data_IF_718829419409
#
_entry.id   IF_718829419409
#
_cell.length_a   1.000
_cell.length_b   1.000
_cell.length_c   1.000
_cell.angle_alpha   90.00
_cell.angle_beta   90.00
_cell.angle_gamma   90.00
#
_symmetry.space_group_name_H-M   'P 1'
#
loop_
_entity.id
_entity.type
_entity.pdbx_description
1 polymer ?
#
# COMPACT_ATOMS: atom_id res chain seq x y z
N UNK A 1 -0.73 42.66 -10.28
CA UNK A 1 -0.53 41.23 -9.62
C UNK A 1 -0.58 40.02 -9.67
N UNK A 2 0.15 38.87 -10.04
CA UNK A 2 -0.18 37.56 -10.58
C UNK A 2 -0.92 36.26 -9.39
N UNK A 3 -2.04 36.02 -10.12
CA UNK A 3 -2.80 35.12 -9.35
C UNK A 3 -1.63 34.44 -8.83
N UNK A 4 -1.88 33.89 -7.53
CA UNK A 4 -0.77 32.77 -6.78
C UNK A 4 -1.32 31.33 -7.98
N UNK A 5 -0.43 30.91 -8.74
CA UNK A 5 -0.46 29.39 -9.30
C UNK A 5 -0.97 28.74 -8.66
N UNK A 6 -2.14 27.88 -8.73
CA UNK A 6 -2.59 26.84 -8.47
C UNK A 6 -1.42 26.21 -8.61
N UNK A 7 -0.63 25.76 -7.35
CA UNK A 7 0.46 24.39 -7.37
C UNK A 7 -0.50 23.26 -7.99
N UNK A 8 -0.41 22.59 -9.30
CA UNK A 8 -1.05 21.40 -9.19
C UNK A 8 -0.04 20.40 -8.47
N UNK A 9 -1.21 19.85 -8.53
CA UNK A 9 -0.84 18.22 -8.00
C UNK A 9 -0.18 17.31 -8.92
N UNK A 10 1.00 16.47 -9.00
CA UNK A 10 1.38 15.68 -9.86
C UNK A 10 1.35 14.33 -9.07
N UNK A 11 1.51 13.17 -9.65
CA UNK A 11 1.16 12.01 -9.23
C UNK A 11 2.05 11.08 -10.19
N UNK A 12 3.10 10.47 -9.86
CA UNK A 12 4.21 9.79 -10.22
C UNK A 12 4.32 8.27 -9.84
N UNK A 13 4.09 7.18 -10.65
CA UNK A 13 4.11 5.77 -10.76
C UNK A 13 5.74 5.14 -10.59
N UNK A 14 6.52 6.20 -9.86
CA UNK A 14 7.32 5.52 -9.32
C UNK A 14 8.20 6.23 -8.50
N UNK A 15 9.24 5.86 -7.67
CA UNK A 15 9.94 6.81 -6.64
C UNK A 15 11.35 6.96 -7.03
N UNK A 16 11.64 8.20 -7.55
CA UNK A 16 12.78 8.70 -7.80
C UNK A 16 13.58 8.88 -6.61
N UNK A 17 14.95 8.81 -6.64
CA UNK A 17 16.03 8.59 -5.96
C UNK A 17 15.99 10.17 -4.91
N UNK A 18 15.70 11.13 -5.75
CA UNK A 18 15.70 12.54 -5.15
C UNK A 18 14.63 12.30 -3.89
N UNK A 19 13.77 11.59 -4.20
CA UNK A 19 12.32 11.80 -3.24
C UNK A 19 12.47 11.03 -1.80
N UNK A 20 13.73 10.30 -1.67
CA UNK A 20 13.60 9.25 -0.86
C UNK A 20 13.32 9.80 0.46
N UNK A 21 14.18 10.80 0.75
CA UNK A 21 14.73 11.35 2.26
C UNK A 21 12.64 12.10 2.41
N UNK A 22 12.01 12.49 1.72
CA UNK A 22 10.84 12.99 1.85
C UNK A 22 9.97 11.67 2.20
N UNK A 23 10.16 10.35 1.75
CA UNK A 23 9.03 9.60 1.47
C UNK A 23 9.65 8.85 3.39
N UNK A 24 10.77 9.06 3.42
CA UNK A 24 11.45 8.18 5.06
C UNK A 24 10.65 9.17 5.92
N UNK A 25 10.83 10.64 6.03
CA UNK A 25 10.26 11.60 6.68
C UNK A 25 8.65 11.22 6.53
N UNK A 26 8.20 10.68 5.77
CA UNK A 26 6.50 10.63 5.78
C UNK A 26 6.41 9.50 6.69
N UNK A 27 6.94 8.28 6.10
CA UNK A 27 6.78 6.76 6.87
C UNK A 27 6.63 7.14 8.42
N UNK A 28 8.32 7.53 8.78
CA UNK A 28 8.39 7.87 10.00
C UNK A 28 7.01 9.12 10.98
N UNK A 29 6.71 9.91 10.02
CA UNK A 29 5.69 10.87 10.62
C UNK A 29 4.21 10.16 10.41
N UNK A 30 3.80 9.43 9.79
CA UNK A 30 2.51 8.29 9.45
C UNK A 30 2.63 7.37 10.44
N UNK A 31 3.64 6.42 10.50
CA UNK A 31 3.40 5.34 11.39
C UNK A 31 4.37 4.92 12.80
N UNK A 32 5.31 5.95 12.85
CA UNK A 32 5.95 6.56 14.15
C UNK A 32 7.19 4.97 13.92
N UNK A 33 7.64 4.54 12.63
CA UNK A 33 9.04 3.52 12.74
C UNK A 33 9.53 4.12 12.41
N UNK A 34 10.85 3.54 12.60
CA UNK A 34 11.91 3.81 11.59
C UNK A 34 12.14 2.90 10.07
N UNK A 35 12.32 3.31 9.10
CA UNK A 35 12.34 3.23 7.46
C UNK A 35 12.94 1.09 7.66
N UNK A 36 12.32 0.31 7.52
CA UNK A 36 12.58 -1.15 7.72
C UNK A 36 13.79 -1.06 6.81
N UNK A 37 14.97 -2.06 6.78
CA UNK A 37 16.21 -1.80 5.94
C UNK A 37 15.40 -2.52 4.48
N UNK A 38 14.37 -4.05 4.54
CA UNK A 38 13.71 -4.29 3.27
C UNK A 38 12.89 -3.54 2.98
N UNK A 39 11.94 -2.50 2.93
CA UNK A 39 11.91 -1.13 2.73
C UNK A 39 12.19 -0.23 2.01
N UNK A 40 13.52 0.04 2.35
CA UNK A 40 14.85 0.48 1.68
C UNK A 40 14.95 -0.20 0.43
N UNK A 41 15.41 -1.15 0.44
CA UNK A 41 15.88 -2.10 -0.16
C UNK A 41 15.02 -2.19 -1.40
N UNK A 42 13.66 -2.31 -1.11
CA UNK A 42 12.38 -2.34 -2.03
C UNK A 42 12.40 -0.86 -2.90
N UNK A 43 12.47 0.39 -2.20
CA UNK A 43 12.34 1.61 -2.82
C UNK A 43 14.05 1.63 -4.04
N UNK A 44 15.05 0.64 -3.31
CA UNK A 44 16.00 0.72 -4.01
C UNK A 44 16.11 0.04 -5.73
N UNK A 45 15.42 -1.10 -5.79
CA UNK A 45 15.60 -2.01 -6.68
C UNK A 45 14.10 -1.78 -7.47
N UNK A 46 12.49 -1.96 -6.64
CA UNK A 46 11.50 -1.78 -7.04
C UNK A 46 10.87 -0.60 -6.81
N UNK A 47 11.16 0.47 -7.12
CA UNK A 47 10.50 2.08 -7.11
C UNK A 47 9.64 2.12 -7.85
N UNK A 48 9.03 1.08 -8.80
CA UNK A 48 7.61 0.76 -9.37
C UNK A 48 6.83 0.25 -8.82
N UNK A 49 6.86 0.03 -6.92
CA UNK A 49 5.74 -0.04 -6.51
C UNK A 49 5.18 0.84 -5.63
N UNK A 50 5.96 1.81 -6.01
CA UNK A 50 5.61 3.14 -5.44
C UNK A 50 5.00 4.19 -6.14
N UNK A 51 3.85 4.63 -5.74
CA UNK A 51 3.03 5.85 -6.13
C UNK A 51 3.91 6.97 -5.36
N UNK A 52 3.85 7.93 -6.20
CA UNK A 52 4.63 9.49 -5.23
C UNK A 52 3.34 10.85 -5.69
N UNK A 53 2.97 11.55 -5.14
CA UNK A 53 2.32 12.40 -4.52
C UNK A 53 3.19 13.62 -4.37
N UNK A 54 2.99 14.86 -5.73
CA UNK A 54 3.74 15.99 -5.14
C UNK A 54 3.15 17.34 -5.92
N UNK A 55 3.76 18.37 -5.18
CA UNK A 55 3.49 19.72 -5.03
C UNK A 55 4.93 20.15 -5.83
N UNK A 56 5.04 20.74 -7.19
CA UNK A 56 6.70 20.62 -7.70
C UNK A 56 7.27 20.03 -6.68
N UNK A 57 8.61 20.15 -6.37
CA UNK A 57 9.55 19.22 -5.84
C UNK A 57 9.00 18.98 -4.40
N UNK A 58 7.96 18.77 -3.58
CA UNK A 58 7.84 18.53 -2.44
C UNK A 58 6.68 18.01 -2.25
N UNK A 59 6.85 16.07 -2.16
CA UNK A 59 6.31 14.79 -1.89
C UNK A 59 5.77 14.99 -0.49
N UNK A 60 3.76 15.15 -1.11
CA UNK A 60 3.44 14.86 0.36
C UNK A 60 2.52 14.26 0.51
N UNK A 61 2.52 12.89 -0.22
CA UNK A 61 2.15 11.43 0.37
C UNK A 61 2.77 10.22 -1.12
N UNK A 62 2.34 8.95 -0.80
CA UNK A 62 2.68 7.83 -1.42
C UNK A 62 1.52 6.91 -0.70
N UNK A 63 1.86 6.09 -2.09
CA UNK A 63 1.17 4.49 -1.52
C UNK A 63 2.24 3.81 -2.03
N UNK A 64 2.13 2.11 -1.66
CA UNK A 64 3.54 1.40 -2.00
C UNK A 64 2.97 0.02 -1.83
N UNK A 65 2.49 -0.64 -3.63
CA UNK A 65 1.94 -1.77 -3.84
C UNK A 65 2.72 -2.53 -4.17
N UNK A 66 2.85 -3.90 -3.67
CA UNK A 66 3.74 -4.73 -3.66
C UNK A 66 3.41 -5.79 -4.47
N UNK A 67 3.89 -6.05 -5.89
CA UNK A 67 3.78 -6.86 -6.90
C UNK A 67 4.13 -8.57 -6.12
N UNK A 68 3.38 -9.49 -5.56
CA UNK A 68 3.53 -10.47 -4.81
C UNK A 68 3.72 -11.98 -5.82
N UNK A 69 4.64 -12.92 -5.52
CA UNK A 69 4.54 -14.37 -6.36
C UNK A 69 2.90 -15.33 -5.95
N UNK A 70 3.16 -16.08 -6.25
CA UNK A 70 2.04 -17.12 -6.37
C UNK A 70 2.34 -17.55 -4.39
N UNK A 71 3.56 -17.87 -4.09
CA UNK A 71 3.84 -18.43 -3.46
C UNK A 71 3.77 -17.53 -2.03
N UNK A 72 4.26 -16.53 -2.34
CA UNK A 72 4.13 -15.33 -1.39
C UNK A 72 2.91 -15.26 -0.71
N UNK A 73 2.12 -15.05 -1.61
CA UNK A 73 0.24 -14.35 -1.76
C UNK A 73 -0.17 -15.67 -1.04
N UNK A 74 0.26 -16.63 -1.58
CA UNK A 74 -0.27 -17.88 -0.74
C UNK A 74 0.12 -18.25 0.44
N UNK A 75 1.23 -18.00 1.01
CA UNK A 75 1.57 -18.19 2.19
C UNK A 75 1.05 -17.14 2.91
N UNK A 76 0.38 -15.77 2.42
CA UNK A 76 -0.19 -14.57 3.62
C UNK A 76 -1.34 -14.41 3.58
N UNK A 77 -2.51 -15.65 2.37
CA UNK A 77 -3.55 -15.93 2.72
C UNK A 77 -4.00 -17.37 3.81
N UNK A 78 -2.64 -17.83 4.13
CA UNK A 78 -2.23 -19.07 5.36
C UNK A 78 -2.09 -18.53 6.53
N UNK A 79 -1.63 -17.12 6.29
CA UNK A 79 -1.33 -16.80 7.56
C UNK A 79 0.36 -17.29 8.04
N UNK A 80 0.82 -17.84 7.10
CA UNK A 80 2.16 -18.66 7.08
C UNK A 80 3.52 -16.98 6.68
N UNK A 81 3.38 -15.94 6.48
CA UNK A 81 3.78 -15.17 5.48
C UNK A 81 3.21 -13.60 6.31
N UNK A 82 4.36 -12.60 6.37
CA UNK A 82 3.78 -11.49 7.77
C UNK A 82 4.52 -10.60 6.27
N UNK A 83 4.36 -9.15 6.53
CA UNK A 83 4.86 -8.14 6.05
C UNK A 83 6.55 -7.69 6.34
N UNK A 84 7.14 -8.00 7.52
CA UNK A 84 8.00 -7.95 8.09
C UNK A 84 9.12 -9.53 7.42
N UNK A 85 8.22 -10.44 6.76
CA UNK A 85 9.12 -11.54 6.04
C UNK A 85 8.92 -11.29 4.55
N UNK A 86 8.24 -10.31 4.16
CA UNK A 86 8.78 -10.19 2.34
C UNK A 86 9.89 -9.72 2.14
N UNK A 87 10.43 -10.61 1.57
CA UNK A 87 11.66 -10.48 0.65
C UNK A 87 11.41 -9.84 -0.55
N UNK A 88 12.99 -9.22 -1.20
CA UNK A 88 12.57 -9.61 -2.95
C UNK A 88 12.15 -10.14 -3.08
N UNK A 89 12.52 -11.64 -2.71
CA UNK A 89 12.53 -12.92 -3.19
C UNK A 89 10.51 -13.41 -3.78
N UNK A 90 10.08 -12.61 -2.21
CA UNK A 90 8.61 -12.83 -2.67
C UNK A 90 7.81 -11.76 -3.72
N UNK A 91 8.75 -10.58 -3.90
CA UNK A 91 7.86 -9.94 -5.55
C UNK A 91 8.26 -10.63 -6.36
N UNK A 92 7.28 -10.44 -7.33
CA UNK A 92 6.82 -10.55 -8.80
C UNK A 92 7.78 -10.00 -9.89
N UNK A 93 8.64 -10.20 -10.80
CA UNK A 93 9.26 -9.28 -11.95
C UNK A 93 8.16 -9.29 -12.95
N UNK A 94 7.34 -10.24 -13.37
CA UNK A 94 6.67 -9.95 -14.36
C UNK A 94 5.01 -11.04 -13.57
N UNK A 95 3.78 -10.78 -14.45
CA UNK A 95 2.84 -11.47 -14.05
C UNK A 95 2.57 -11.80 -12.55
N UNK A 96 1.97 -10.77 -12.02
CA UNK A 96 1.89 -11.14 -10.23
C UNK A 96 0.67 -11.70 -10.31
N UNK A 97 0.78 -12.68 -9.17
CA UNK A 97 -0.55 -13.38 -8.82
C UNK A 97 -1.24 -12.84 -8.56
N UNK A 98 -0.45 -11.73 -7.56
CA UNK A 98 -1.48 -10.61 -6.70
C UNK A 98 -0.64 -9.65 -6.51
N UNK A 99 -1.59 -8.60 -5.54
CA UNK A 99 -0.49 -7.47 -5.13
C UNK A 99 -0.95 -7.35 -3.43
N UNK A 100 -0.25 -6.93 -2.64
CA UNK A 100 0.06 -6.28 -1.76
C UNK A 100 -0.11 -4.79 -1.27
N UNK A 101 -0.95 -4.93 -0.34
CA UNK A 101 -0.80 -3.20 -0.14
C UNK A 101 -0.45 -3.05 1.03
N UNK A 102 1.20 -2.83 1.30
CA UNK A 102 1.47 -2.24 2.38
C UNK A 102 1.19 -1.01 3.09
N UNK A 103 1.94 0.33 2.45
CA UNK A 103 1.30 1.22 2.82
C UNK A 103 0.86 2.32 2.06
N UNK A 104 -0.27 3.39 2.55
CA UNK A 104 -0.71 4.48 2.43
C UNK A 104 -0.57 5.71 2.90
N UNK A 105 0.25 6.66 3.27
CA UNK A 105 0.56 7.22 4.38
C UNK A 105 0.85 9.21 2.95
N UNK A 106 0.47 10.28 4.04
CA UNK A 106 0.72 11.61 3.82
C UNK A 106 1.07 12.45 4.97
N UNK A 107 1.74 13.68 4.38
CA UNK A 107 2.87 14.25 5.67
C UNK A 107 1.67 14.67 6.46
N UNK A 108 1.54 15.20 7.56
CA UNK A 108 0.79 15.22 8.74
C UNK A 108 0.37 16.90 8.02
N UNK A 109 -0.82 17.29 8.47
CA UNK A 109 -1.57 19.18 7.99
C UNK A 109 -1.92 18.92 6.80
N UNK A 110 -1.47 17.83 5.53
CA UNK A 110 -2.04 17.43 4.21
C UNK A 110 -3.68 17.89 4.24
N UNK A 111 -4.07 18.32 3.43
CA UNK A 111 -5.82 18.26 3.18
C UNK A 111 -6.54 17.11 3.07
N UNK A 112 -7.85 17.23 3.05
CA UNK A 112 -8.91 15.95 2.76
C UNK A 112 -8.84 15.60 1.31
N UNK A 113 -8.64 16.32 0.72
CA UNK A 113 -8.08 16.55 -0.73
C UNK A 113 -7.10 15.93 -1.24
N UNK A 114 -6.01 16.34 -0.57
CA UNK A 114 -4.64 15.89 -0.96
C UNK A 114 -4.78 13.85 -0.61
N UNK A 115 -5.39 13.77 0.47
CA UNK A 115 -5.06 12.00 1.30
C UNK A 115 -6.38 11.67 0.37
N UNK A 116 -7.80 12.45 0.34
CA UNK A 116 -8.41 11.57 -1.03
C UNK A 116 -7.70 11.28 -2.56
N UNK A 117 -7.21 12.22 -2.68
CA UNK A 117 -5.84 11.95 -4.23
C UNK A 117 -4.98 10.80 -3.89
N UNK A 118 -4.05 10.69 -2.84
CA UNK A 118 -3.12 10.03 -2.10
C UNK A 118 -3.97 8.40 -2.31
N UNK A 119 -5.05 8.49 -1.69
CA UNK A 119 -5.84 6.77 -1.64
C UNK A 119 -6.46 6.31 -2.83
N UNK A 120 -6.67 7.64 -3.95
CA UNK A 120 -7.60 7.17 -5.04
C UNK A 120 -6.47 6.90 -6.12
N UNK A 121 -4.82 7.22 -5.77
CA UNK A 121 -3.89 7.14 -7.06
C UNK A 121 -3.37 5.66 -6.41
N UNK A 122 -3.38 5.20 -5.21
CA UNK A 122 -2.75 3.56 -4.78
C UNK A 122 -4.28 2.86 -5.31
N UNK A 123 -5.23 3.20 -4.50
CA UNK A 123 -6.42 2.20 -5.20
C UNK A 123 -6.58 2.10 -6.91
N UNK A 124 -6.19 3.36 -7.27
CA UNK A 124 -6.45 2.89 -8.68
C UNK A 124 -5.31 2.38 -9.42
N UNK A 125 -4.26 2.08 -8.99
CA UNK A 125 -2.81 1.11 -9.08
C UNK A 125 -3.46 -0.35 -8.85
N UNK A 126 -4.38 -0.42 -8.39
CA UNK A 126 -4.98 -1.88 -7.34
C UNK A 126 -6.29 -2.17 -8.49
N UNK A 127 -6.44 -1.17 -8.27
CA UNK A 127 -8.20 -1.93 -9.68
C UNK A 127 -7.93 -1.98 -10.74
N UNK A 128 -6.57 -1.46 -11.51
CA UNK A 128 -6.53 -1.68 -12.92
C UNK A 128 -6.04 -3.17 -12.68
N UNK A 129 -5.66 -3.79 -11.23
CA UNK A 129 -4.47 -5.24 -11.80
C UNK A 129 -5.81 -6.06 -12.16
N UNK A 130 -5.17 -6.89 -13.21
CA UNK A 130 -6.29 -8.06 -13.62
C UNK A 130 -6.42 -9.14 -12.32
N UNK A 131 -5.38 -9.27 -11.37
CA UNK A 131 -5.02 -10.32 -10.62
C UNK A 131 -5.44 -9.46 -8.90
N UNK A 132 -5.62 -10.73 -8.23
CA UNK A 132 -6.12 -10.62 -6.85
C UNK A 132 -5.40 -9.67 -5.99
N UNK A 133 -5.61 -8.68 -4.76
CA UNK A 133 -5.66 -7.91 -4.14
C UNK A 133 -5.88 -7.97 -2.56
N UNK A 134 -4.69 -8.26 -1.96
CA UNK A 134 -4.20 -8.69 -0.82
C UNK A 134 -3.91 -7.14 0.36
N UNK A 135 -4.59 -6.59 1.33
CA UNK A 135 -4.30 -5.40 2.24
C UNK A 135 -4.24 -6.01 3.75
N UNK A 136 -3.58 -5.72 4.44
CA UNK A 136 -3.76 -5.69 5.98
C UNK A 136 -3.55 -4.17 6.63
N UNK A 137 -5.28 -3.46 6.98
CA UNK A 137 -4.90 -2.65 7.06
C UNK A 137 -4.82 -2.61 8.56
N UNK A 138 -3.78 -2.03 8.66
CA UNK A 138 -3.15 -1.38 10.14
C UNK A 138 -3.76 -0.14 11.14
N UNK A 139 -4.48 0.30 10.63
CA UNK A 139 -5.27 1.29 11.15
C UNK A 139 -6.72 1.16 10.87
N UNK A 140 -8.13 2.05 11.58
CA UNK A 140 -9.20 1.84 11.24
C UNK A 140 -9.29 3.01 9.52
N UNK A 141 -8.65 3.55 9.46
CA UNK A 141 -8.61 4.38 7.99
C UNK A 141 -8.41 3.41 7.12
N UNK A 142 -7.40 2.78 7.15
CA UNK A 142 -7.36 1.56 6.32
C UNK A 142 -8.49 0.28 6.24
N UNK A 143 -8.92 0.10 7.11
CA UNK A 143 -9.86 -0.96 7.34
C UNK A 143 -11.67 -0.32 6.53
N UNK A 144 -11.52 1.06 6.38
CA UNK A 144 -12.55 2.19 6.01
C UNK A 144 -12.34 1.61 4.66
N UNK A 145 -11.05 2.35 3.41
CA UNK A 145 -10.67 2.14 2.90
C UNK A 145 -10.92 0.36 1.95
N UNK A 146 -10.46 -0.47 2.80
CA UNK A 146 -10.76 -1.77 2.50
C UNK A 146 -12.22 -1.70 2.09
N UNK A 147 -13.43 -1.64 3.01
CA UNK A 147 -14.66 -1.90 2.92
C UNK A 147 -15.03 -0.87 1.49
N UNK A 148 -14.68 0.60 1.73
CA UNK A 148 -14.83 1.07 -0.06
C UNK A 148 -14.88 0.43 -0.93
N UNK A 149 -13.65 0.38 -1.09
CA UNK A 149 -13.20 -0.69 -2.36
C UNK A 149 -13.86 -2.20 -2.38
N UNK A 150 -14.52 -2.28 -1.91
CA UNK A 150 -15.30 -3.71 -1.75
C UNK A 150 -14.37 -5.12 -1.71
N UNK A 151 -13.88 -5.05 -0.73
CA UNK A 151 -13.04 -5.82 -0.63
C UNK A 151 -13.60 -7.08 0.80
N UNK A 152 -13.31 -8.14 0.51
CA UNK A 152 -14.05 -9.21 1.70
C UNK A 152 -13.35 -9.15 2.59
N UNK A 153 -13.27 -9.65 4.11
CA UNK A 153 -13.02 -10.12 4.94
C UNK A 153 -12.68 -11.27 5.07
N UNK A 154 -11.29 -11.64 5.17
CA UNK A 154 -10.59 -13.49 5.23
C UNK A 154 -10.51 -13.67 6.45
N UNK A 155 -11.17 -14.98 7.04
CA UNK A 155 -10.74 -15.22 7.97
C UNK A 155 -9.06 -15.52 8.48
N UNK A 156 -8.37 -15.26 9.12
CA UNK A 156 -7.16 -15.83 9.77
C UNK A 156 -6.84 -16.07 11.22
N UNK A 157 -6.03 -16.90 11.69
CA UNK A 157 -5.61 -17.48 12.67
C UNK A 157 -4.79 -16.44 13.60
N UNK A 158 -4.23 -15.69 12.70
CA UNK A 158 -3.17 -14.71 12.88
C UNK A 158 -3.32 -13.73 13.81
N UNK A 159 -2.66 -13.31 15.05
CA UNK A 159 -2.87 -11.84 16.16
C UNK A 159 -1.80 -10.85 14.92
N UNK A 160 -2.90 -10.68 14.65
CA UNK A 160 -2.31 -9.28 13.71
C UNK A 160 -1.56 -7.94 14.64
N UNK A 161 -1.24 -7.01 14.88
CA UNK A 161 -0.86 -5.89 15.13
C UNK A 161 -1.39 -4.45 14.29
N UNK A 162 -1.94 -3.70 14.91
CA UNK A 162 -2.03 -2.95 14.25
C UNK A 162 -1.55 -1.17 15.25
N UNK A 163 -1.77 -0.31 14.67
CA UNK A 163 -1.55 0.73 15.36
C UNK A 163 -2.66 1.23 15.94
N UNK A 164 -1.90 1.89 17.38
CA UNK A 164 -2.75 2.41 18.34
C UNK A 164 -3.39 1.39 19.23
N UNK A 165 -3.36 0.24 19.16
CA UNK A 165 -4.02 -0.71 19.71
C UNK A 165 -5.61 -1.31 18.71
N UNK A 166 -5.16 -1.07 17.47
CA UNK A 166 -6.42 -1.68 16.28
C UNK A 166 -5.80 -2.98 16.26
N UNK A 167 -7.35 -3.79 15.83
CA UNK A 167 -7.17 -4.98 15.15
C UNK A 167 -7.43 -5.11 14.08
N UNK A 168 -6.17 -5.24 13.37
CA UNK A 168 -6.55 -5.70 11.71
C UNK A 168 -7.25 -6.61 11.17
N UNK A 169 -7.85 -6.75 10.51
CA UNK A 169 -8.52 -7.97 9.59
C UNK A 169 -7.94 -8.29 8.35
N UNK A 170 -7.55 -9.43 7.88
CA UNK A 170 -7.01 -9.46 6.77
C UNK A 170 -8.17 -9.42 5.53
N UNK A 171 -8.21 -8.67 4.09
CA UNK A 171 -8.66 -8.10 3.16
C UNK A 171 -8.25 -9.03 1.94
N UNK A 172 -9.17 -9.38 1.23
CA UNK A 172 -8.81 -9.63 -0.64
C UNK A 172 -9.84 -8.66 -1.36
N UNK A 173 -9.72 -8.86 -2.76
CA UNK A 173 -10.51 -8.09 -3.93
C UNK A 173 -11.11 -9.41 -4.44
N UNK A 174 -11.08 -10.52 -4.37
CA UNK A 174 -11.88 -11.92 -4.90
C UNK A 174 -13.10 -10.96 -5.17
N UNK A 175 -13.65 -11.00 -6.86
CA UNK A 175 -15.18 -10.94 -6.98
C UNK A 175 -15.35 -12.52 -7.11
N UNK A 176 -15.99 -12.80 -5.93
CA UNK A 176 -16.40 -14.31 -5.83
C UNK A 176 -16.27 -15.47 -6.90
N UNK A 177 -15.08 -16.10 -6.88
CA UNK A 177 -14.88 -17.34 -7.26
C UNK A 177 -15.40 -18.18 -6.03
N UNK A 178 -16.64 -19.05 -6.19
CA UNK A 178 -16.95 -19.56 -5.50
C UNK A 178 -16.26 -20.70 -4.94
N UNK A 179 -16.57 -20.63 -3.42
CA UNK A 179 -15.88 -21.75 -2.53
C UNK A 179 -16.42 -22.61 -2.71
N UNK A 180 -16.22 -23.89 -3.35
CA UNK A 180 -17.10 -24.72 -3.73
C UNK A 180 -16.67 -25.82 -2.36
N UNK A 181 -17.75 -25.78 -1.54
CA UNK A 181 -18.01 -26.64 -0.40
C UNK A 181 -17.94 -27.85 -0.99
N UNK A 182 -16.89 -28.50 -0.18
CA UNK A 182 -16.47 -30.28 -0.69
C UNK A 182 -17.50 -30.44 0.54
N UNK A 183 -18.22 -30.99 0.44
CA UNK A 183 -19.08 -32.35 0.91
C UNK A 183 -18.30 -32.91 1.55
#
# INVERSE_FOLDING_TARGET
>A
MGRPGRSSIIIDDHLERKYWGQLMEIDRLAYSKEPNPAEMEWAEKRPEMYTVLRRGEKVFGYGLVIKMKSTAMKAMKKAELWEDGIGLDCIANRSPLGYYVASIATLPGSTERERAITVGATVGQILKAPEEVIAIPVSESGDRICRMIRMEPLWSSLVLKGMNGYRPTLYSSRKNVPCERKQ
#
